data_IF_923608825509
#
_entry.id   IF_923608825509
#
_cell.length_a   1.000
_cell.length_b   1.000
_cell.length_c   1.000
_cell.angle_alpha   90.00
_cell.angle_beta   90.00
_cell.angle_gamma   90.00
#
_symmetry.space_group_name_H-M   'P 1'
#
loop_
_entity.id
_entity.type
_entity.pdbx_description
1 polymer ?
2 non-polymer ?
3 water ?
#
# COMPACT_ATOMS: atom_id res chain seq x y z
N UNK A 1 -23.58 16.28 2.94
CA UNK A 1 -22.59 15.79 1.93
C UNK A 1 -23.08 16.18 0.54
N UNK A 2 -24.18 16.91 0.50
CA UNK A 2 -24.74 17.31 -0.77
C UNK A 2 -25.97 16.49 -1.05
N UNK A 3 -25.80 15.30 -1.61
CA UNK A 3 -26.95 14.46 -1.93
C UNK A 3 -26.63 12.97 -1.87
N UNK A 4 -27.65 12.17 -1.57
CA UNK A 4 -27.51 10.72 -1.50
C UNK A 4 -28.77 10.07 -2.06
N UNK A 5 -28.59 9.26 -3.09
CA UNK A 5 -29.71 8.59 -3.75
C UNK A 5 -29.84 7.11 -3.42
N UNK A 6 -31.07 6.63 -3.39
CA UNK A 6 -31.32 5.24 -3.09
C UNK A 6 -31.13 4.41 -4.36
N UNK A 7 -30.74 3.15 -4.17
CA UNK A 7 -30.52 2.23 -5.28
C UNK A 7 -31.13 0.90 -4.85
N UNK A 8 -32.41 0.73 -5.14
CA UNK A 8 -33.15 -0.46 -4.77
C UNK A 8 -32.63 -1.79 -5.29
N UNK A 9 -31.82 -1.76 -6.35
CA UNK A 9 -31.29 -2.99 -6.92
C UNK A 9 -30.43 -3.79 -5.93
N UNK A 10 -29.50 -3.11 -5.26
CA UNK A 10 -28.61 -3.76 -4.30
C UNK A 10 -29.31 -4.55 -3.20
N UNK A 11 -30.57 -4.22 -2.93
CA UNK A 11 -31.32 -4.90 -1.88
C UNK A 11 -31.34 -6.42 -1.97
N UNK A 12 -31.33 -6.96 -3.18
CA UNK A 12 -31.35 -8.40 -3.36
C UNK A 12 -30.22 -9.09 -2.60
N UNK A 13 -29.04 -8.49 -2.62
CA UNK A 13 -27.87 -9.04 -1.95
C UNK A 13 -28.09 -9.14 -0.44
N UNK A 14 -28.93 -8.26 0.09
CA UNK A 14 -29.24 -8.25 1.53
C UNK A 14 -30.32 -9.27 1.86
N UNK A 15 -31.35 -9.35 1.04
CA UNK A 15 -32.43 -10.30 1.26
C UNK A 15 -31.91 -11.74 1.17
N UNK A 16 -31.10 -12.00 0.16
CA UNK A 16 -30.53 -13.32 -0.05
C UNK A 16 -29.92 -13.86 1.25
N UNK A 17 -29.20 -13.01 1.97
CA UNK A 17 -28.56 -13.43 3.22
C UNK A 17 -29.41 -13.06 4.43
N UNK A 18 -30.58 -12.47 4.18
CA UNK A 18 -31.48 -12.07 5.25
C UNK A 18 -30.75 -11.15 6.23
N UNK A 19 -30.00 -10.20 5.67
CA UNK A 19 -29.23 -9.27 6.49
C UNK A 19 -29.77 -7.84 6.50
N UNK A 20 -29.77 -7.23 7.68
CA UNK A 20 -30.20 -5.83 7.82
C UNK A 20 -28.94 -4.99 7.88
N UNK A 21 -28.73 -4.15 6.87
CA UNK A 21 -27.55 -3.31 6.84
C UNK A 21 -27.61 -2.26 5.77
N UNK A 22 -26.49 -1.59 5.52
CA UNK A 22 -26.44 -0.54 4.51
C UNK A 22 -25.11 -0.51 3.78
N UNK A 23 -25.15 0.04 2.58
CA UNK A 23 -23.96 0.19 1.76
C UNK A 23 -24.06 1.56 1.09
N UNK A 24 -23.00 2.33 1.23
CA UNK A 24 -22.93 3.66 0.64
C UNK A 24 -21.75 3.65 -0.31
N UNK A 25 -21.98 4.08 -1.55
CA UNK A 25 -20.95 4.12 -2.58
C UNK A 25 -20.94 5.49 -3.25
N UNK A 26 -19.76 6.05 -3.44
CA UNK A 26 -19.64 7.37 -4.06
C UNK A 26 -18.54 7.39 -5.12
N UNK A 27 -18.91 7.81 -6.34
CA UNK A 27 -17.96 7.88 -7.43
C UNK A 27 -17.34 9.27 -7.51
N UNK A 28 -16.02 9.34 -7.70
CA UNK A 28 -15.30 10.62 -7.80
C UNK A 28 -15.24 11.40 -6.50
N UNK A 29 -16.38 11.51 -5.82
CA UNK A 29 -16.44 12.25 -4.56
C UNK A 29 -17.73 11.95 -3.82
N UNK A 30 -17.90 12.59 -2.67
CA UNK A 30 -19.08 12.41 -1.85
C UNK A 30 -20.21 13.32 -2.30
N UNK A 31 -20.04 13.96 -3.45
CA UNK A 31 -21.06 14.85 -3.99
C UNK A 31 -22.28 14.03 -4.36
N UNK A 32 -22.03 12.90 -5.00
CA UNK A 32 -23.10 12.00 -5.42
C UNK A 32 -22.85 10.58 -4.95
N UNK A 33 -23.61 10.14 -3.94
CA UNK A 33 -23.47 8.80 -3.43
C UNK A 33 -24.78 8.05 -3.61
N UNK A 34 -24.69 6.73 -3.70
CA UNK A 34 -25.86 5.89 -3.86
C UNK A 34 -25.89 4.95 -2.67
N UNK A 35 -27.09 4.51 -2.28
CA UNK A 35 -27.21 3.61 -1.15
C UNK A 35 -28.48 2.79 -1.29
N UNK A 36 -28.60 1.74 -0.48
CA UNK A 36 -29.78 0.87 -0.52
C UNK A 36 -30.77 1.28 0.57
N UNK A 37 -30.38 2.24 1.40
CA UNK A 37 -31.24 2.68 2.50
C UNK A 37 -30.84 4.10 2.94
N UNK A 38 -31.67 5.08 2.59
CA UNK A 38 -31.36 6.46 2.94
C UNK A 38 -31.29 6.69 4.45
N UNK A 39 -32.20 6.06 5.18
CA UNK A 39 -32.24 6.21 6.62
C UNK A 39 -31.02 5.64 7.32
N UNK A 40 -30.73 4.37 7.07
CA UNK A 40 -29.60 3.72 7.70
C UNK A 40 -28.25 4.30 7.29
N UNK A 41 -28.17 4.84 6.08
CA UNK A 41 -26.94 5.42 5.58
C UNK A 41 -26.37 6.47 6.52
N UNK A 42 -27.26 7.24 7.17
CA UNK A 42 -26.82 8.28 8.10
C UNK A 42 -27.00 7.92 9.58
N UNK A 43 -27.37 6.67 9.84
CA UNK A 43 -27.53 6.22 11.23
C UNK A 43 -26.13 6.00 11.78
N UNK A 44 -25.91 6.38 13.04
CA UNK A 44 -24.60 6.26 13.66
C UNK A 44 -24.39 5.01 14.50
N UNK A 45 -23.28 4.32 14.26
CA UNK A 45 -22.94 3.12 15.01
C UNK A 45 -21.53 3.23 15.60
N UNK A 46 -21.27 2.42 16.63
CA UNK A 46 -19.95 2.38 17.26
C UNK A 46 -18.97 2.00 16.13
N UNK A 47 -17.88 2.77 15.96
CA UNK A 47 -16.91 2.45 14.90
C UNK A 47 -16.08 1.19 15.13
N UNK A 48 -15.86 0.82 16.39
CA UNK A 48 -15.04 -0.34 16.71
C UNK A 48 -13.68 -0.19 16.01
N UNK A 49 -13.14 -1.28 15.47
CA UNK A 49 -11.83 -1.25 14.80
C UNK A 49 -11.67 -0.20 13.69
N UNK A 50 -12.76 0.25 13.06
CA UNK A 50 -12.59 1.25 12.00
C UNK A 50 -12.03 2.55 12.58
N UNK A 51 -12.14 2.73 13.89
CA UNK A 51 -11.60 3.92 14.53
C UNK A 51 -10.07 3.89 14.53
N UNK A 52 -9.49 2.74 14.21
CA UNK A 52 -8.04 2.64 14.18
C UNK A 52 -7.44 3.57 13.12
N UNK A 53 -8.22 3.90 12.10
CA UNK A 53 -7.72 4.81 11.06
C UNK A 53 -7.45 6.19 11.67
N UNK A 54 -8.47 6.88 12.20
CA UNK A 54 -8.22 8.20 12.80
C UNK A 54 -7.25 8.12 13.98
N UNK A 55 -7.32 7.03 14.74
CA UNK A 55 -6.43 6.82 15.87
C UNK A 55 -4.98 6.85 15.39
N UNK A 56 -4.70 6.20 14.25
CA UNK A 56 -3.32 6.17 13.73
C UNK A 56 -2.85 7.55 13.25
N UNK A 57 -3.74 8.29 12.61
CA UNK A 57 -3.40 9.62 12.11
C UNK A 57 -3.07 10.53 13.28
N UNK A 58 -3.94 10.53 14.28
CA UNK A 58 -3.74 11.36 15.47
C UNK A 58 -2.43 10.96 16.17
N UNK A 59 -2.16 9.66 16.23
CA UNK A 59 -0.93 9.19 16.86
C UNK A 59 0.31 9.80 16.20
N UNK A 60 0.31 9.83 14.88
CA UNK A 60 1.43 10.40 14.12
C UNK A 60 1.48 11.92 14.24
N UNK A 61 0.33 12.57 14.11
CA UNK A 61 0.25 14.03 14.20
C UNK A 61 0.78 14.57 15.52
N UNK A 62 0.44 13.89 16.60
CA UNK A 62 0.86 14.28 17.94
C UNK A 62 2.30 13.87 18.29
N UNK A 63 2.93 13.07 17.43
CA UNK A 63 4.28 12.63 17.71
C UNK A 63 4.31 11.40 18.60
N UNK A 64 3.15 10.95 19.06
CA UNK A 64 3.07 9.76 19.89
C UNK A 64 3.65 8.58 19.10
N UNK A 65 3.34 8.52 17.81
CA UNK A 65 3.89 7.49 16.93
C UNK A 65 5.00 8.26 16.21
N UNK A 66 6.25 7.90 16.47
CA UNK A 66 7.41 8.59 15.88
C UNK A 66 7.38 8.73 14.35
N UNK A 67 7.24 7.62 13.65
CA UNK A 67 7.19 7.65 12.19
C UNK A 67 6.62 6.34 11.66
N UNK A 68 6.47 6.25 10.34
CA UNK A 68 5.90 5.07 9.71
C UNK A 68 6.63 3.76 9.98
N UNK A 69 7.87 3.84 10.44
CA UNK A 69 8.64 2.63 10.70
C UNK A 69 8.79 2.26 12.17
N UNK A 70 8.03 2.92 13.03
CA UNK A 70 8.12 2.60 14.45
C UNK A 70 7.57 1.21 14.71
N UNK A 71 8.24 0.48 15.60
CA UNK A 71 7.82 -0.86 15.95
C UNK A 71 7.16 -0.85 17.30
N UNK A 72 5.99 -1.47 17.39
CA UNK A 72 5.27 -1.54 18.64
C UNK A 72 5.67 -2.83 19.30
N UNK A 73 6.58 -2.70 20.26
CA UNK A 73 7.13 -3.83 21.00
C UNK A 73 6.15 -4.53 21.91
N UNK A 74 6.11 -5.86 21.83
CA UNK A 74 5.26 -6.63 22.71
C UNK A 74 6.06 -6.80 24.00
N UNK A 75 5.43 -6.54 25.14
CA UNK A 75 6.12 -6.66 26.43
C UNK A 75 6.11 -8.08 27.01
N UNK A 76 5.63 -9.05 26.24
CA UNK A 76 5.60 -10.42 26.73
C UNK A 76 4.34 -10.74 27.54
N UNK A 77 3.61 -9.71 27.96
CA UNK A 77 2.39 -9.88 28.74
C UNK A 77 1.26 -10.42 27.86
N UNK A 78 0.38 -11.26 28.43
CA UNK A 78 -0.75 -11.85 27.70
C UNK A 78 -1.65 -10.82 27.02
N UNK A 79 -2.06 -11.11 25.80
CA UNK A 79 -2.93 -10.22 25.05
C UNK A 79 -4.15 -10.97 24.54
N UNK A 80 -5.29 -10.28 24.53
CA UNK A 80 -6.57 -10.86 24.12
C UNK A 80 -6.53 -11.79 22.90
N UNK A 81 -5.68 -11.49 21.94
CA UNK A 81 -5.57 -12.34 20.75
C UNK A 81 -4.13 -12.73 20.47
N UNK A 82 -3.91 -13.99 20.11
CA UNK A 82 -2.57 -14.48 19.83
C UNK A 82 -1.82 -13.72 18.76
N UNK A 83 -2.55 -13.19 17.77
CA UNK A 83 -1.88 -12.46 16.70
C UNK A 83 -1.37 -11.09 17.16
N UNK A 84 -1.70 -10.71 18.39
CA UNK A 84 -1.21 -9.44 18.91
C UNK A 84 0.01 -9.68 19.80
N UNK A 85 0.30 -10.93 20.11
CA UNK A 85 1.44 -11.26 20.97
C UNK A 85 2.75 -11.38 20.16
N UNK A 86 3.25 -10.22 19.75
CA UNK A 86 4.47 -10.11 18.97
C UNK A 86 4.65 -8.64 18.61
N UNK A 87 5.84 -8.29 18.15
CA UNK A 87 6.12 -6.92 17.76
C UNK A 87 5.30 -6.65 16.50
N UNK A 88 4.89 -5.41 16.31
CA UNK A 88 4.09 -5.04 15.17
C UNK A 88 4.48 -3.68 14.62
N UNK A 89 4.31 -3.51 13.31
CA UNK A 89 4.57 -2.25 12.66
C UNK A 89 3.19 -1.58 12.66
N UNK A 90 3.10 -0.35 12.19
CA UNK A 90 1.81 0.33 12.15
C UNK A 90 0.84 -0.42 11.26
N UNK A 91 1.29 -0.83 10.07
CA UNK A 91 0.40 -1.56 9.16
C UNK A 91 -0.01 -2.87 9.80
N UNK A 92 0.94 -3.55 10.42
CA UNK A 92 0.64 -4.81 11.06
C UNK A 92 -0.42 -4.65 12.14
N UNK A 93 -0.26 -3.61 12.97
CA UNK A 93 -1.21 -3.36 14.05
C UNK A 93 -2.62 -3.06 13.50
N UNK A 94 -2.68 -2.30 12.41
CA UNK A 94 -3.97 -1.98 11.82
C UNK A 94 -4.66 -3.21 11.23
N UNK A 95 -3.92 -3.98 10.44
CA UNK A 95 -4.50 -5.17 9.80
C UNK A 95 -5.11 -6.17 10.77
N UNK A 96 -4.49 -6.38 11.92
CA UNK A 96 -5.02 -7.34 12.88
C UNK A 96 -5.74 -6.68 14.05
N UNK A 97 -6.00 -5.37 13.91
CA UNK A 97 -6.69 -4.59 14.94
C UNK A 97 -6.12 -4.78 16.36
N UNK A 98 -4.80 -4.66 16.48
CA UNK A 98 -4.12 -4.82 17.76
C UNK A 98 -4.55 -3.80 18.82
N UNK A 99 -5.67 -4.08 19.50
CA UNK A 99 -6.22 -3.19 20.50
C UNK A 99 -5.22 -2.57 21.48
N UNK A 100 -4.41 -3.38 22.17
CA UNK A 100 -3.45 -2.81 23.12
C UNK A 100 -2.49 -1.79 22.55
N UNK A 101 -2.12 -1.92 21.28
CA UNK A 101 -1.21 -0.95 20.68
C UNK A 101 -1.94 0.38 20.57
N UNK A 102 -3.18 0.34 20.08
CA UNK A 102 -3.95 1.57 19.92
C UNK A 102 -4.46 2.14 21.24
N UNK A 103 -4.54 1.30 22.27
CA UNK A 103 -4.95 1.79 23.58
C UNK A 103 -3.80 2.60 24.19
N UNK A 104 -2.58 2.13 23.98
CA UNK A 104 -1.40 2.82 24.51
C UNK A 104 -1.25 4.17 23.80
N UNK A 105 -1.54 4.18 22.50
CA UNK A 105 -1.46 5.40 21.70
C UNK A 105 -2.51 6.40 22.17
N UNK A 106 -3.72 5.91 22.44
CA UNK A 106 -4.81 6.78 22.89
C UNK A 106 -4.46 7.42 24.24
N UNK A 107 -3.95 6.62 25.17
CA UNK A 107 -3.57 7.13 26.49
C UNK A 107 -2.50 8.20 26.38
N UNK A 108 -1.54 8.00 25.49
CA UNK A 108 -0.47 8.96 25.33
C UNK A 108 -0.98 10.22 24.65
N UNK A 109 -1.92 10.06 23.74
CA UNK A 109 -2.50 11.21 23.06
C UNK A 109 -3.25 12.04 24.10
N UNK A 110 -4.06 11.36 24.91
CA UNK A 110 -4.81 12.04 25.93
C UNK A 110 -6.17 12.52 25.44
N UNK A 111 -7.07 12.73 26.38
CA UNK A 111 -8.42 13.17 26.07
C UNK A 111 -8.59 14.52 25.41
N UNK A 112 -7.80 15.50 25.81
CA UNK A 112 -7.92 16.83 25.22
C UNK A 112 -7.53 16.83 23.75
N UNK A 113 -6.41 16.20 23.42
CA UNK A 113 -5.97 16.15 22.03
C UNK A 113 -6.86 15.23 21.19
N UNK A 114 -7.33 14.13 21.78
CA UNK A 114 -8.19 13.22 21.04
C UNK A 114 -9.46 13.97 20.67
N UNK A 115 -10.04 14.69 21.64
CA UNK A 115 -11.26 15.45 21.37
C UNK A 115 -11.03 16.46 20.24
N UNK A 116 -9.94 17.22 20.36
CA UNK A 116 -9.58 18.22 19.38
C UNK A 116 -9.54 17.68 17.95
N UNK A 117 -8.82 16.57 17.74
CA UNK A 117 -8.73 15.98 16.41
C UNK A 117 -10.04 15.41 15.90
N UNK A 118 -10.84 14.79 16.76
CA UNK A 118 -12.11 14.26 16.27
C UNK A 118 -13.01 15.41 15.82
N UNK A 119 -12.80 16.59 16.40
CA UNK A 119 -13.59 17.76 16.02
C UNK A 119 -13.08 18.26 14.68
N UNK A 120 -11.76 18.29 14.51
CA UNK A 120 -11.18 18.73 13.24
C UNK A 120 -11.54 17.77 12.11
N UNK A 121 -11.66 16.49 12.42
CA UNK A 121 -12.01 15.46 11.44
C UNK A 121 -13.53 15.30 11.27
N UNK A 122 -14.31 16.03 12.06
CA UNK A 122 -15.78 15.89 11.98
C UNK A 122 -16.09 14.39 12.02
N UNK A 123 -15.52 13.72 13.02
CA UNK A 123 -15.70 12.29 13.14
C UNK A 123 -16.93 11.89 13.95
N UNK A 124 -18.00 11.55 13.23
CA UNK A 124 -19.22 11.11 13.90
C UNK A 124 -19.75 12.06 14.96
N UNK A 125 -20.19 11.51 16.09
CA UNK A 125 -20.72 12.36 17.14
C UNK A 125 -19.62 12.97 17.99
N UNK A 126 -18.38 12.57 17.73
CA UNK A 126 -17.22 13.11 18.45
C UNK A 126 -17.27 12.89 19.96
N UNK A 127 -18.02 11.88 20.39
CA UNK A 127 -18.18 11.56 21.80
C UNK A 127 -17.11 10.54 22.22
N UNK A 128 -16.14 10.98 23.02
CA UNK A 128 -15.07 10.09 23.47
C UNK A 128 -15.15 9.68 24.93
N UNK A 129 -16.30 9.93 25.56
CA UNK A 129 -16.45 9.61 26.98
C UNK A 129 -16.45 8.12 27.28
N UNK A 130 -16.19 7.78 28.54
CA UNK A 130 -16.18 6.38 28.91
C UNK A 130 -14.80 5.75 28.98
N UNK A 131 -13.76 6.56 29.00
CA UNK A 131 -12.40 6.02 29.07
C UNK A 131 -11.61 6.25 27.80
N UNK A 132 -10.51 6.98 27.94
CA UNK A 132 -9.63 7.32 26.84
C UNK A 132 -9.15 6.14 26.00
N UNK A 133 -9.07 4.95 26.60
CA UNK A 133 -8.59 3.79 25.86
C UNK A 133 -9.66 2.80 25.41
N UNK A 134 -10.92 3.17 25.51
CA UNK A 134 -11.97 2.25 25.10
C UNK A 134 -13.25 2.88 24.55
N UNK A 135 -13.27 4.21 24.40
CA UNK A 135 -14.47 4.87 23.91
C UNK A 135 -14.94 4.35 22.54
N UNK A 136 -13.99 3.93 21.71
CA UNK A 136 -14.33 3.43 20.39
C UNK A 136 -14.59 1.92 20.39
N UNK A 137 -14.33 1.28 21.53
CA UNK A 137 -14.54 -0.17 21.66
C UNK A 137 -15.85 -0.52 22.34
N UNK A 138 -16.27 0.32 23.29
CA UNK A 138 -17.50 0.08 24.04
C UNK A 138 -18.14 1.36 24.57
N UNK A 139 -17.65 2.51 24.11
CA UNK A 139 -18.17 3.78 24.57
C UNK A 139 -19.35 4.34 23.81
N UNK A 140 -19.47 5.67 23.84
CA UNK A 140 -20.56 6.37 23.19
C UNK A 140 -20.22 6.95 21.83
N UNK A 141 -19.00 6.71 21.34
CA UNK A 141 -18.64 7.21 20.02
C UNK A 141 -19.52 6.52 18.99
N UNK A 142 -20.07 7.31 18.06
CA UNK A 142 -20.94 6.77 17.02
C UNK A 142 -20.64 7.51 15.72
N UNK A 143 -20.68 6.80 14.60
CA UNK A 143 -20.43 7.40 13.29
C UNK A 143 -21.21 6.63 12.22
N UNK A 144 -21.67 7.32 11.19
CA UNK A 144 -22.45 6.69 10.12
C UNK A 144 -21.62 6.33 8.89
N UNK A 145 -22.23 5.55 7.99
CA UNK A 145 -21.58 5.14 6.76
C UNK A 145 -21.26 6.38 5.92
N UNK A 146 -22.21 7.31 5.89
CA UNK A 146 -22.02 8.56 5.15
C UNK A 146 -20.81 9.33 5.68
N UNK A 147 -20.75 9.49 7.00
CA UNK A 147 -19.66 10.21 7.65
C UNK A 147 -18.31 9.49 7.43
N UNK A 148 -18.34 8.15 7.46
CA UNK A 148 -17.13 7.37 7.22
C UNK A 148 -16.60 7.70 5.82
N UNK A 149 -17.50 7.70 4.84
CA UNK A 149 -17.14 7.98 3.46
C UNK A 149 -16.56 9.38 3.31
N UNK A 150 -17.17 10.36 3.98
CA UNK A 150 -16.68 11.73 3.92
C UNK A 150 -15.30 11.80 4.53
N UNK A 151 -15.13 11.11 5.65
CA UNK A 151 -13.85 11.07 6.34
C UNK A 151 -12.77 10.43 5.45
N UNK A 152 -13.09 9.29 4.82
CA UNK A 152 -12.10 8.64 3.97
C UNK A 152 -11.76 9.49 2.75
N UNK A 153 -12.74 10.22 2.23
CA UNK A 153 -12.49 11.08 1.08
C UNK A 153 -11.48 12.16 1.46
N UNK A 154 -11.68 12.79 2.60
CA UNK A 154 -10.76 13.83 3.07
C UNK A 154 -9.35 13.25 3.14
N UNK A 155 -9.24 12.06 3.71
CA UNK A 155 -7.95 11.38 3.84
C UNK A 155 -7.32 11.18 2.47
N UNK A 156 -8.10 10.62 1.54
CA UNK A 156 -7.63 10.37 0.18
C UNK A 156 -7.10 11.65 -0.47
N UNK A 157 -7.75 12.78 -0.19
CA UNK A 157 -7.36 14.06 -0.76
C UNK A 157 -6.31 14.80 0.05
N UNK A 158 -5.96 14.27 1.22
CA UNK A 158 -4.99 14.89 2.10
C UNK A 158 -5.59 16.19 2.67
N UNK A 159 -6.91 16.21 2.81
CA UNK A 159 -7.58 17.40 3.33
C UNK A 159 -7.81 17.41 4.84
N UNK A 160 -7.50 16.31 5.53
CA UNK A 160 -7.67 16.27 6.98
C UNK A 160 -6.62 17.19 7.60
N UNK A 161 -6.89 17.64 8.82
CA UNK A 161 -5.94 18.51 9.53
C UNK A 161 -4.74 17.72 10.01
N UNK A 162 -3.86 17.36 9.09
CA UNK A 162 -2.65 16.62 9.42
C UNK A 162 -1.70 16.79 8.25
N UNK A 163 -0.41 16.56 8.47
CA UNK A 163 0.56 16.68 7.41
C UNK A 163 0.21 15.68 6.31
N UNK A 164 0.52 16.03 5.07
CA UNK A 164 0.24 15.13 3.95
C UNK A 164 1.00 13.83 4.21
N UNK A 165 2.19 14.00 4.78
CA UNK A 165 3.09 12.92 5.11
C UNK A 165 2.38 11.85 5.96
N UNK A 166 1.82 12.28 7.09
CA UNK A 166 1.14 11.36 7.98
C UNK A 166 -0.08 10.74 7.33
N UNK A 167 -0.79 11.50 6.49
CA UNK A 167 -1.95 10.96 5.81
C UNK A 167 -1.52 9.88 4.81
N UNK A 168 -0.39 10.11 4.14
CA UNK A 168 0.11 9.14 3.16
C UNK A 168 0.53 7.85 3.85
N UNK A 169 1.17 8.00 5.00
CA UNK A 169 1.62 6.85 5.77
C UNK A 169 0.44 5.96 6.17
N UNK A 170 -0.63 6.57 6.67
CA UNK A 170 -1.78 5.78 7.07
C UNK A 170 -2.47 5.13 5.86
N UNK A 171 -2.56 5.86 4.77
CA UNK A 171 -3.18 5.32 3.57
C UNK A 171 -2.45 4.07 3.08
N UNK A 172 -1.12 4.11 3.04
CA UNK A 172 -0.42 2.91 2.58
C UNK A 172 -0.68 1.75 3.53
N UNK A 173 -0.76 2.05 4.83
CA UNK A 173 -1.00 1.01 5.82
C UNK A 173 -2.37 0.36 5.64
N UNK A 174 -3.28 1.05 4.95
CA UNK A 174 -4.63 0.54 4.73
C UNK A 174 -4.83 -0.25 3.43
N UNK A 175 -3.75 -0.42 2.66
CA UNK A 175 -3.89 -1.19 1.43
C UNK A 175 -4.22 -2.64 1.79
N UNK A 176 -5.27 -3.20 1.19
CA UNK A 176 -5.64 -4.58 1.51
C UNK A 176 -5.68 -5.45 0.27
N UNK A 177 -5.73 -4.83 -0.90
CA UNK A 177 -5.74 -5.56 -2.15
C UNK A 177 -5.10 -4.74 -3.26
N UNK A 178 -4.20 -5.37 -3.99
CA UNK A 178 -3.51 -4.70 -5.08
C UNK A 178 -3.68 -5.47 -6.38
N UNK A 179 -4.02 -4.75 -7.43
CA UNK A 179 -4.21 -5.32 -8.75
C UNK A 179 -3.68 -4.26 -9.72
N UNK A 180 -3.23 -4.68 -10.90
CA UNK A 180 -2.72 -3.70 -11.86
C UNK A 180 -3.66 -2.52 -12.13
N UNK A 181 -4.96 -2.80 -12.23
CA UNK A 181 -5.94 -1.75 -12.52
C UNK A 181 -6.49 -1.02 -11.28
N UNK A 182 -6.34 -1.60 -10.10
CA UNK A 182 -6.86 -0.94 -8.91
C UNK A 182 -6.20 -1.30 -7.59
N UNK A 183 -6.13 -0.31 -6.72
CA UNK A 183 -5.54 -0.48 -5.41
C UNK A 183 -6.69 -0.27 -4.43
N UNK A 184 -6.87 -1.23 -3.52
CA UNK A 184 -7.94 -1.17 -2.53
C UNK A 184 -7.43 -0.87 -1.13
N UNK A 185 -7.99 0.17 -0.50
CA UNK A 185 -7.64 0.55 0.87
C UNK A 185 -8.91 0.31 1.69
N UNK A 186 -8.80 -0.44 2.78
CA UNK A 186 -10.00 -0.70 3.59
C UNK A 186 -9.71 -1.07 5.03
N UNK A 187 -10.78 -1.08 5.83
CA UNK A 187 -10.67 -1.43 7.24
C UNK A 187 -11.98 -2.04 7.73
N UNK A 188 -11.88 -3.20 8.39
CA UNK A 188 -13.06 -3.87 8.92
C UNK A 188 -13.24 -3.51 10.39
N UNK A 189 -14.44 -3.78 10.89
CA UNK A 189 -14.76 -3.51 12.29
C UNK A 189 -15.89 -4.41 12.73
N UNK A 190 -15.97 -4.66 14.04
CA UNK A 190 -17.00 -5.53 14.59
C UNK A 190 -17.16 -5.14 16.06
N UNK A 191 -18.34 -4.68 16.47
CA UNK A 191 -18.54 -4.27 17.86
C UNK A 191 -18.74 -5.44 18.81
N UNK A 192 -19.12 -6.61 18.27
CA UNK A 192 -19.35 -7.76 19.12
C UNK A 192 -20.69 -8.38 18.80
N UNK A 193 -21.06 -9.45 19.49
CA UNK A 193 -22.33 -10.11 19.24
C UNK A 193 -23.52 -9.35 19.84
N UNK A 194 -23.23 -8.35 20.67
CA UNK A 194 -24.30 -7.55 21.24
C UNK A 194 -24.93 -8.13 22.51
N UNK A 195 -26.09 -7.59 22.88
CA UNK A 195 -26.80 -8.02 24.08
C UNK A 195 -28.18 -8.61 23.73
N UNK A 196 -28.94 -8.93 24.77
CA UNK A 196 -30.29 -9.47 24.63
C UNK A 196 -31.11 -8.57 23.70
N UNK A 197 -31.43 -9.06 22.51
CA UNK A 197 -32.21 -8.28 21.54
C UNK A 197 -31.60 -6.90 21.35
N UNK A 198 -30.33 -6.88 20.96
CA UNK A 198 -29.59 -5.64 20.73
C UNK A 198 -28.30 -6.07 20.06
N UNK A 199 -28.40 -6.52 18.80
CA UNK A 199 -27.25 -6.98 18.00
C UNK A 199 -26.14 -5.95 17.85
N UNK A 200 -24.94 -6.45 17.59
CA UNK A 200 -23.81 -5.56 17.37
C UNK A 200 -23.77 -5.16 15.91
N UNK A 201 -22.76 -4.38 15.54
CA UNK A 201 -22.63 -3.93 14.16
C UNK A 201 -21.30 -4.38 13.57
N UNK A 202 -21.31 -4.71 12.28
CA UNK A 202 -20.12 -5.15 11.57
C UNK A 202 -19.86 -4.11 10.47
N UNK A 203 -18.61 -3.75 10.26
CA UNK A 203 -18.22 -2.74 9.29
C UNK A 203 -17.21 -3.18 8.23
N UNK A 204 -17.20 -2.41 7.14
CA UNK A 204 -16.21 -2.55 6.08
C UNK A 204 -16.26 -1.20 5.36
N UNK A 205 -15.21 -0.42 5.52
CA UNK A 205 -15.13 0.90 4.91
C UNK A 205 -13.82 1.02 4.15
N UNK A 206 -13.76 1.93 3.18
CA UNK A 206 -12.53 2.11 2.43
C UNK A 206 -12.77 2.80 1.10
N UNK A 207 -11.82 2.66 0.18
CA UNK A 207 -11.96 3.25 -1.13
C UNK A 207 -11.14 2.48 -2.16
N UNK A 208 -11.53 2.60 -3.43
CA UNK A 208 -10.84 1.92 -4.51
C UNK A 208 -10.26 2.93 -5.50
N UNK A 209 -8.95 2.86 -5.70
CA UNK A 209 -8.25 3.75 -6.62
C UNK A 209 -8.00 3.06 -7.96
N UNK A 210 -8.68 3.53 -9.00
CA UNK A 210 -8.52 2.95 -10.33
C UNK A 210 -7.60 3.81 -11.20
N UNK A 211 -7.54 3.50 -12.49
CA UNK A 211 -6.70 4.23 -13.43
C UNK A 211 -6.92 5.73 -13.38
N UNK A 212 -8.18 6.15 -13.51
CA UNK A 212 -8.51 7.58 -13.49
C UNK A 212 -9.77 7.86 -12.68
N UNK A 213 -10.18 6.90 -11.86
CA UNK A 213 -11.36 7.08 -11.05
C UNK A 213 -11.22 6.46 -9.67
N UNK A 214 -11.82 7.11 -8.66
CA UNK A 214 -11.78 6.63 -7.29
C UNK A 214 -13.19 6.45 -6.75
N UNK A 215 -13.40 5.36 -6.02
CA UNK A 215 -14.69 5.03 -5.42
C UNK A 215 -14.56 4.93 -3.90
N UNK A 216 -15.48 5.58 -3.19
CA UNK A 216 -15.49 5.57 -1.74
C UNK A 216 -16.65 4.71 -1.29
N UNK A 217 -16.44 3.88 -0.28
CA UNK A 217 -17.53 3.04 0.20
C UNK A 217 -17.53 2.86 1.71
N UNK A 218 -18.70 2.50 2.24
CA UNK A 218 -18.88 2.25 3.66
C UNK A 218 -20.03 1.27 3.79
N UNK A 219 -19.80 0.20 4.53
CA UNK A 219 -20.82 -0.82 4.75
C UNK A 219 -20.89 -1.21 6.21
N UNK A 220 -22.11 -1.42 6.71
CA UNK A 220 -22.30 -1.87 8.07
C UNK A 220 -23.59 -2.69 8.13
N UNK A 221 -23.64 -3.63 9.06
CA UNK A 221 -24.80 -4.52 9.20
C UNK A 221 -24.97 -4.95 10.65
N UNK A 222 -26.17 -5.40 11.00
CA UNK A 222 -26.41 -5.88 12.36
C UNK A 222 -25.89 -7.31 12.41
N UNK A 223 -25.45 -7.75 13.57
CA UNK A 223 -24.91 -9.10 13.71
C UNK A 223 -24.94 -9.58 15.16
N UNK A 224 -25.42 -10.80 15.36
CA UNK A 224 -25.49 -11.37 16.71
C UNK A 224 -24.65 -12.64 16.85
N UNK A 225 -24.04 -13.09 15.76
CA UNK A 225 -23.20 -14.28 15.80
C UNK A 225 -21.96 -14.08 14.94
N UNK A 226 -20.81 -14.33 15.54
CA UNK A 226 -19.53 -14.16 14.87
C UNK A 226 -19.38 -14.97 13.57
N UNK A 227 -20.23 -15.96 13.38
CA UNK A 227 -20.14 -16.78 12.17
C UNK A 227 -20.74 -16.05 10.97
N UNK A 228 -21.17 -14.81 11.18
CA UNK A 228 -21.77 -14.03 10.11
C UNK A 228 -20.79 -13.03 9.49
N UNK A 229 -19.65 -12.84 10.14
CA UNK A 229 -18.64 -11.89 9.64
C UNK A 229 -18.35 -11.92 8.14
N UNK A 230 -18.22 -13.12 7.54
CA UNK A 230 -17.94 -13.22 6.10
C UNK A 230 -18.85 -12.34 5.24
N UNK A 231 -20.08 -12.17 5.67
CA UNK A 231 -21.05 -11.36 4.93
C UNK A 231 -20.61 -9.90 4.85
N UNK A 232 -19.93 -9.45 5.90
CA UNK A 232 -19.46 -8.07 5.98
C UNK A 232 -18.61 -7.65 4.76
N UNK A 233 -17.93 -8.61 4.14
CA UNK A 233 -17.13 -8.31 2.95
C UNK A 233 -17.77 -8.82 1.66
N UNK A 234 -18.37 -10.01 1.71
CA UNK A 234 -18.98 -10.60 0.51
C UNK A 234 -20.08 -9.74 -0.10
N UNK A 235 -20.99 -9.23 0.72
CA UNK A 235 -22.06 -8.40 0.21
C UNK A 235 -21.53 -7.14 -0.49
N UNK A 236 -20.70 -6.35 0.19
CA UNK A 236 -20.15 -5.14 -0.44
C UNK A 236 -19.33 -5.49 -1.67
N UNK A 237 -18.54 -6.55 -1.55
CA UNK A 237 -17.69 -7.00 -2.65
C UNK A 237 -18.55 -7.41 -3.85
N UNK A 238 -19.58 -8.21 -3.60
CA UNK A 238 -20.46 -8.64 -4.67
C UNK A 238 -21.10 -7.44 -5.35
N UNK A 239 -21.44 -6.42 -4.57
CA UNK A 239 -22.05 -5.21 -5.13
C UNK A 239 -21.04 -4.45 -5.98
N UNK A 240 -19.87 -4.15 -5.44
CA UNK A 240 -18.86 -3.42 -6.19
C UNK A 240 -18.41 -4.19 -7.42
N UNK A 241 -18.44 -5.52 -7.32
CA UNK A 241 -18.07 -6.37 -8.45
C UNK A 241 -19.10 -6.12 -9.53
N UNK A 242 -20.36 -6.01 -9.12
CA UNK A 242 -21.47 -5.76 -10.04
C UNK A 242 -21.28 -4.43 -10.77
N UNK A 243 -20.77 -3.43 -10.08
CA UNK A 243 -20.55 -2.11 -10.67
C UNK A 243 -19.27 -2.05 -11.51
N UNK A 244 -18.54 -3.16 -11.56
CA UNK A 244 -17.30 -3.19 -12.33
C UNK A 244 -16.15 -2.45 -11.67
N UNK A 245 -16.34 -2.11 -10.40
CA UNK A 245 -15.31 -1.39 -9.65
C UNK A 245 -14.14 -2.29 -9.27
N UNK A 246 -14.44 -3.49 -8.76
CA UNK A 246 -13.39 -4.43 -8.37
C UNK A 246 -13.60 -5.78 -9.04
N UNK B 1 23.92 -1.67 1.78
CA UNK B 1 23.83 -2.86 2.69
C UNK B 1 25.11 -3.06 3.47
N UNK B 2 25.11 -4.04 4.36
CA UNK B 2 26.28 -4.31 5.18
C UNK B 2 27.14 -5.47 4.74
N UNK B 3 26.53 -6.48 4.14
CA UNK B 3 27.29 -7.65 3.68
C UNK B 3 26.48 -8.50 2.71
N UNK B 4 27.19 -9.28 1.89
CA UNK B 4 26.53 -10.15 0.93
C UNK B 4 27.20 -11.51 0.93
N UNK B 5 26.37 -12.55 0.83
CA UNK B 5 26.83 -13.93 0.85
C UNK B 5 26.29 -14.71 -0.34
N UNK B 6 27.16 -15.46 -1.00
CA UNK B 6 26.74 -16.25 -2.15
C UNK B 6 26.17 -17.59 -1.71
N UNK B 7 25.02 -17.93 -2.25
CA UNK B 7 24.34 -19.19 -1.94
C UNK B 7 23.97 -19.83 -3.27
N UNK B 8 24.85 -20.71 -3.76
CA UNK B 8 24.64 -21.38 -5.04
C UNK B 8 23.43 -22.31 -5.09
N UNK B 9 22.89 -22.67 -3.93
CA UNK B 9 21.74 -23.57 -3.86
C UNK B 9 20.52 -23.02 -4.61
N UNK B 10 20.39 -21.70 -4.70
CA UNK B 10 19.26 -21.11 -5.40
C UNK B 10 19.32 -21.39 -6.90
N UNK B 11 20.50 -21.73 -7.39
CA UNK B 11 20.66 -22.03 -8.81
C UNK B 11 19.67 -23.10 -9.25
N UNK B 12 19.10 -23.80 -8.28
CA UNK B 12 18.12 -24.86 -8.51
C UNK B 12 16.99 -24.35 -9.41
N UNK B 13 16.35 -23.27 -8.97
CA UNK B 13 15.24 -22.67 -9.70
C UNK B 13 15.68 -22.13 -11.05
N UNK B 14 16.98 -21.88 -11.20
CA UNK B 14 17.52 -21.35 -12.43
C UNK B 14 17.75 -22.47 -13.45
N UNK B 15 18.32 -23.58 -13.01
CA UNK B 15 18.59 -24.71 -13.89
C UNK B 15 17.29 -25.36 -14.34
N UNK B 16 16.32 -25.44 -13.44
CA UNK B 16 15.03 -26.05 -13.76
C UNK B 16 14.43 -25.41 -15.01
N UNK B 17 14.53 -24.09 -15.09
CA UNK B 17 13.99 -23.36 -16.23
C UNK B 17 15.07 -23.11 -17.27
N UNK B 18 16.27 -23.63 -17.02
CA UNK B 18 17.38 -23.42 -17.96
C UNK B 18 17.48 -21.93 -18.20
N UNK B 19 17.79 -21.19 -17.15
CA UNK B 19 17.91 -19.73 -17.23
C UNK B 19 19.16 -19.18 -16.55
N UNK B 20 19.81 -18.24 -17.23
CA UNK B 20 21.00 -17.58 -16.67
C UNK B 20 20.52 -16.26 -16.09
N UNK B 21 20.69 -16.09 -14.78
CA UNK B 21 20.26 -14.87 -14.13
C UNK B 21 20.72 -14.80 -12.69
N UNK B 22 20.32 -13.74 -12.00
CA UNK B 22 20.72 -13.56 -10.62
C UNK B 22 19.59 -13.06 -9.73
N UNK B 23 19.64 -13.41 -8.46
CA UNK B 23 18.67 -12.96 -7.49
C UNK B 23 19.41 -12.45 -6.26
N UNK B 24 19.06 -11.24 -5.83
CA UNK B 24 19.67 -10.65 -4.65
C UNK B 24 18.55 -10.39 -3.64
N UNK B 25 18.70 -10.96 -2.45
CA UNK B 25 17.71 -10.81 -1.40
C UNK B 25 18.41 -10.32 -0.14
N UNK B 26 18.00 -9.16 0.36
CA UNK B 26 18.61 -8.56 1.54
C UNK B 26 17.63 -8.39 2.71
N UNK B 27 18.08 -8.75 3.90
CA UNK B 27 17.26 -8.60 5.10
C UNK B 27 17.65 -7.27 5.75
N UNK B 28 16.68 -6.40 5.93
CA UNK B 28 16.90 -5.09 6.52
C UNK B 28 17.41 -5.11 7.96
N UNK B 29 16.87 -5.99 8.79
CA UNK B 29 17.30 -6.05 10.18
C UNK B 29 18.79 -6.35 10.29
N UNK B 30 19.22 -7.46 9.67
CA UNK B 30 20.62 -7.86 9.69
C UNK B 30 21.48 -7.11 8.68
N UNK B 31 20.83 -6.32 7.83
CA UNK B 31 21.54 -5.55 6.82
C UNK B 31 22.44 -6.43 5.94
N UNK B 32 22.15 -7.72 5.90
CA UNK B 32 22.94 -8.62 5.09
C UNK B 32 22.13 -9.15 3.90
N UNK B 33 22.84 -9.43 2.81
CA UNK B 33 22.20 -9.93 1.59
C UNK B 33 22.68 -11.33 1.18
N UNK B 34 21.92 -11.97 0.29
CA UNK B 34 22.26 -13.29 -0.20
C UNK B 34 22.01 -13.34 -1.71
N UNK B 35 22.84 -14.07 -2.44
CA UNK B 35 22.66 -14.20 -3.89
C UNK B 35 23.22 -15.51 -4.41
N UNK B 36 22.65 -15.99 -5.51
CA UNK B 36 23.09 -17.25 -6.12
C UNK B 36 24.38 -17.06 -6.91
N UNK B 37 24.72 -15.81 -7.21
CA UNK B 37 25.90 -15.52 -8.01
C UNK B 37 26.45 -14.11 -7.75
N UNK B 38 27.54 -14.02 -6.97
CA UNK B 38 28.15 -12.74 -6.65
C UNK B 38 28.55 -11.95 -7.89
N UNK B 39 29.20 -12.61 -8.83
CA UNK B 39 29.64 -11.96 -10.05
C UNK B 39 28.52 -11.27 -10.81
N UNK B 40 27.45 -12.01 -11.11
CA UNK B 40 26.35 -11.41 -11.85
C UNK B 40 25.59 -10.38 -11.02
N UNK B 41 25.66 -10.51 -9.71
CA UNK B 41 24.96 -9.57 -8.83
C UNK B 41 25.50 -8.16 -9.04
N UNK B 42 26.78 -8.07 -9.38
CA UNK B 42 27.43 -6.78 -9.62
C UNK B 42 27.48 -6.41 -11.10
N UNK B 43 27.05 -7.31 -11.98
CA UNK B 43 27.05 -6.98 -13.40
C UNK B 43 25.95 -5.98 -13.62
N UNK B 44 26.24 -4.95 -14.40
CA UNK B 44 25.29 -3.88 -14.66
C UNK B 44 24.60 -4.01 -16.01
N UNK B 45 23.26 -3.99 -15.98
CA UNK B 45 22.46 -4.12 -17.18
C UNK B 45 21.56 -2.92 -17.39
N UNK B 46 20.91 -2.89 -18.55
CA UNK B 46 19.97 -1.82 -18.89
C UNK B 46 18.82 -1.94 -17.89
N UNK B 47 18.45 -0.83 -17.24
CA UNK B 47 17.35 -0.85 -16.27
C UNK B 47 15.95 -1.03 -16.87
N UNK B 48 15.78 -0.58 -18.10
CA UNK B 48 14.49 -0.69 -18.77
C UNK B 48 13.38 -0.10 -17.90
N UNK B 49 12.22 -0.76 -17.91
CA UNK B 49 11.05 -0.32 -17.13
C UNK B 49 11.32 -0.01 -15.66
N UNK B 50 12.30 -0.68 -15.06
CA UNK B 50 12.58 -0.43 -13.65
C UNK B 50 13.06 0.98 -13.42
N UNK B 51 13.39 1.69 -14.51
CA UNK B 51 13.86 3.06 -14.40
C UNK B 51 12.71 3.99 -14.05
N UNK B 52 11.48 3.52 -14.18
CA UNK B 52 10.35 4.37 -13.85
C UNK B 52 10.36 4.79 -12.38
N UNK B 53 10.96 3.98 -11.52
CA UNK B 53 11.02 4.30 -10.10
C UNK B 53 11.79 5.60 -9.91
N UNK B 54 13.07 5.64 -10.30
CA UNK B 54 13.81 6.90 -10.12
C UNK B 54 13.23 8.01 -10.97
N UNK B 55 12.69 7.64 -12.13
CA UNK B 55 12.10 8.59 -13.05
C UNK B 55 10.94 9.30 -12.36
N UNK B 56 10.02 8.52 -11.79
CA UNK B 56 8.86 9.08 -11.10
C UNK B 56 9.28 10.03 -9.96
N UNK B 57 10.28 9.63 -9.19
CA UNK B 57 10.76 10.46 -8.10
C UNK B 57 11.27 11.81 -8.61
N UNK B 58 12.07 11.77 -9.67
CA UNK B 58 12.61 12.99 -10.27
C UNK B 58 11.50 13.87 -10.83
N UNK B 59 10.49 13.25 -11.42
CA UNK B 59 9.38 13.99 -11.98
C UNK B 59 8.61 14.78 -10.93
N UNK B 60 8.41 14.19 -9.75
CA UNK B 60 7.70 14.87 -8.67
C UNK B 60 8.57 15.95 -8.08
N UNK B 61 9.84 15.61 -7.85
CA UNK B 61 10.79 16.54 -7.27
C UNK B 61 11.01 17.78 -8.13
N UNK B 62 10.97 17.62 -9.45
CA UNK B 62 11.16 18.76 -10.35
C UNK B 62 9.85 19.46 -10.66
N UNK B 63 8.76 18.98 -10.05
CA UNK B 63 7.46 19.58 -10.29
C UNK B 63 6.87 19.24 -11.64
N UNK B 64 7.62 18.50 -12.46
CA UNK B 64 7.11 18.10 -13.79
C UNK B 64 5.83 17.29 -13.62
N UNK B 65 5.75 16.55 -12.53
CA UNK B 65 4.57 15.74 -12.24
C UNK B 65 3.70 16.47 -11.21
N UNK B 66 2.42 16.62 -11.50
CA UNK B 66 1.47 17.29 -10.62
C UNK B 66 1.51 16.72 -9.21
N UNK B 67 0.82 15.59 -9.02
CA UNK B 67 0.77 14.92 -7.73
C UNK B 67 0.36 13.47 -7.94
N UNK B 68 0.30 12.71 -6.84
CA UNK B 68 -0.08 11.30 -6.92
C UNK B 68 -1.39 11.08 -7.66
N UNK B 69 -2.18 12.13 -7.79
CA UNK B 69 -3.48 12.06 -8.45
C UNK B 69 -3.48 12.61 -9.87
N UNK B 70 -2.46 13.42 -10.20
CA UNK B 70 -2.32 14.04 -11.52
C UNK B 70 -3.22 13.41 -12.58
N UNK B 89 -3.55 8.60 -12.95
CA UNK B 89 -2.81 8.73 -11.69
C UNK B 89 -1.40 8.16 -11.82
N UNK B 90 -0.52 8.57 -10.91
CA UNK B 90 0.86 8.10 -10.94
C UNK B 90 0.95 6.58 -10.96
N UNK B 91 0.20 5.91 -10.08
CA UNK B 91 0.22 4.45 -10.04
C UNK B 91 -0.23 3.91 -11.38
N UNK B 92 -1.15 4.62 -12.02
CA UNK B 92 -1.63 4.19 -13.32
C UNK B 92 -0.51 4.35 -14.33
N UNK B 93 0.27 5.41 -14.17
CA UNK B 93 1.39 5.69 -15.06
C UNK B 93 2.50 4.65 -14.93
N UNK B 94 2.68 4.12 -13.72
CA UNK B 94 3.71 3.12 -13.48
C UNK B 94 3.21 1.70 -13.77
N UNK B 95 1.90 1.53 -13.69
CA UNK B 95 1.29 0.23 -13.95
C UNK B 95 0.72 0.10 -15.36
N UNK B 96 -0.45 0.69 -15.58
CA UNK B 96 -1.11 0.63 -16.88
C UNK B 96 -0.23 1.24 -17.98
N UNK B 97 0.80 0.49 -18.38
CA UNK B 97 1.75 0.88 -19.40
C UNK B 97 1.78 2.38 -19.74
N UNK B 98 1.70 2.68 -21.03
CA UNK B 98 1.72 4.06 -21.51
C UNK B 98 3.15 4.60 -21.49
N UNK B 99 4.01 3.98 -22.29
CA UNK B 99 5.42 4.35 -22.40
C UNK B 99 5.65 5.85 -22.67
N UNK B 100 4.94 6.42 -23.66
CA UNK B 100 5.11 7.83 -24.00
C UNK B 100 4.94 8.79 -22.82
N UNK B 101 4.19 8.37 -21.80
CA UNK B 101 3.95 9.19 -20.62
C UNK B 101 5.22 9.59 -19.89
N UNK B 102 6.10 8.62 -19.68
CA UNK B 102 7.36 8.88 -18.99
C UNK B 102 8.44 9.46 -19.89
N UNK B 103 8.25 9.33 -21.20
CA UNK B 103 9.22 9.90 -22.13
C UNK B 103 8.96 11.40 -22.09
N UNK B 104 7.70 11.74 -21.80
CA UNK B 104 7.27 13.13 -21.69
C UNK B 104 7.95 13.76 -20.49
N UNK B 105 7.83 13.10 -19.34
CA UNK B 105 8.41 13.57 -18.10
C UNK B 105 9.92 13.78 -18.21
N UNK B 106 10.60 12.85 -18.88
CA UNK B 106 12.04 12.95 -19.06
C UNK B 106 12.37 14.20 -19.88
N UNK B 107 11.65 14.40 -20.98
CA UNK B 107 11.87 15.56 -21.83
C UNK B 107 11.80 16.83 -21.01
N UNK B 108 10.76 16.96 -20.21
CA UNK B 108 10.57 18.12 -19.36
C UNK B 108 11.62 18.23 -18.27
N UNK B 109 12.03 17.09 -17.73
CA UNK B 109 13.05 17.12 -16.69
C UNK B 109 14.33 17.72 -17.25
N UNK B 110 14.71 17.28 -18.44
CA UNK B 110 15.93 17.80 -19.03
C UNK B 110 17.16 17.01 -18.63
N UNK B 111 18.16 17.04 -19.49
CA UNK B 111 19.40 16.31 -19.24
C UNK B 111 20.21 16.83 -18.05
N UNK B 112 20.21 18.14 -17.84
CA UNK B 112 20.97 18.72 -16.73
C UNK B 112 20.46 18.25 -15.37
N UNK B 113 19.15 18.37 -15.17
CA UNK B 113 18.55 17.95 -13.91
C UNK B 113 18.59 16.43 -13.77
N UNK B 114 18.15 15.72 -14.81
CA UNK B 114 18.13 14.26 -14.79
C UNK B 114 19.50 13.74 -14.36
N UNK B 115 20.54 14.28 -14.99
CA UNK B 115 21.92 13.89 -14.69
C UNK B 115 22.29 14.17 -13.24
N UNK B 116 21.76 15.26 -12.70
CA UNK B 116 22.04 15.65 -11.31
C UNK B 116 21.42 14.67 -10.31
N UNK B 117 20.17 14.26 -10.56
CA UNK B 117 19.50 13.35 -9.64
C UNK B 117 20.09 11.95 -9.63
N UNK B 118 20.47 11.44 -10.81
CA UNK B 118 21.05 10.10 -10.86
C UNK B 118 22.36 10.10 -10.08
N UNK B 119 23.04 11.24 -10.05
CA UNK B 119 24.28 11.37 -9.29
C UNK B 119 23.92 11.37 -7.80
N UNK B 120 22.87 12.12 -7.45
CA UNK B 120 22.41 12.18 -6.06
C UNK B 120 21.93 10.79 -5.64
N UNK B 121 21.25 10.09 -6.55
CA UNK B 121 20.75 8.75 -6.29
C UNK B 121 21.84 7.68 -6.41
N UNK B 122 22.95 8.02 -7.05
CA UNK B 122 24.05 7.07 -7.26
C UNK B 122 23.44 5.88 -8.03
N UNK B 123 22.70 6.22 -9.08
CA UNK B 123 22.01 5.25 -9.93
C UNK B 123 22.87 4.67 -11.05
N UNK B 124 23.30 3.42 -10.89
CA UNK B 124 24.10 2.76 -11.91
C UNK B 124 25.33 3.53 -12.36
N UNK B 125 25.61 3.49 -13.66
CA UNK B 125 26.77 4.17 -14.20
C UNK B 125 26.47 5.65 -14.47
N UNK B 126 25.22 6.05 -14.20
CA UNK B 126 24.79 7.43 -14.40
C UNK B 126 25.06 7.91 -15.82
N UNK B 127 24.91 7.02 -16.79
CA UNK B 127 25.13 7.37 -18.19
C UNK B 127 23.76 7.52 -18.85
N UNK B 128 23.40 8.77 -19.19
CA UNK B 128 22.12 9.05 -19.81
C UNK B 128 22.25 9.52 -21.25
N UNK B 129 23.36 9.16 -21.89
CA UNK B 129 23.59 9.56 -23.27
C UNK B 129 22.72 8.79 -24.26
N UNK B 130 22.44 9.41 -25.39
CA UNK B 130 21.65 8.76 -26.42
C UNK B 130 20.15 8.98 -26.38
N UNK B 131 19.73 10.23 -26.21
CA UNK B 131 18.31 10.54 -26.17
C UNK B 131 17.75 10.64 -24.77
N UNK B 132 17.46 11.87 -24.34
CA UNK B 132 16.92 12.14 -23.01
C UNK B 132 15.59 11.43 -22.73
N UNK B 133 14.99 10.84 -23.77
CA UNK B 133 13.72 10.16 -23.57
C UNK B 133 13.73 8.69 -23.97
N UNK B 134 14.90 8.06 -23.90
CA UNK B 134 15.03 6.65 -24.25
C UNK B 134 16.36 6.05 -23.81
N UNK B 135 17.12 6.81 -23.02
CA UNK B 135 18.41 6.32 -22.54
C UNK B 135 18.31 5.12 -21.61
N UNK B 136 17.14 4.93 -21.01
CA UNK B 136 16.95 3.83 -20.09
C UNK B 136 16.32 2.63 -20.80
N UNK B 137 15.94 2.83 -22.05
CA UNK B 137 15.31 1.79 -22.85
C UNK B 137 16.29 1.12 -23.81
N UNK B 138 17.24 1.91 -24.32
CA UNK B 138 18.23 1.39 -25.25
C UNK B 138 19.54 2.17 -25.17
N UNK B 139 19.60 3.12 -24.24
CA UNK B 139 20.79 3.93 -24.09
C UNK B 139 21.97 3.24 -23.43
N UNK B 140 22.83 4.05 -22.82
CA UNK B 140 24.03 3.53 -22.17
C UNK B 140 23.91 3.36 -20.66
N UNK B 141 22.72 3.62 -20.11
CA UNK B 141 22.51 3.49 -18.67
C UNK B 141 22.56 2.03 -18.23
N UNK B 142 23.39 1.75 -17.22
CA UNK B 142 23.54 0.40 -16.71
C UNK B 142 23.53 0.41 -15.19
N UNK B 143 22.90 -0.60 -14.58
CA UNK B 143 22.86 -0.70 -13.13
C UNK B 143 22.82 -2.17 -12.72
N UNK B 144 23.51 -2.51 -11.63
CA UNK B 144 23.55 -3.89 -11.16
C UNK B 144 22.40 -4.20 -10.19
N UNK B 145 22.25 -5.48 -9.88
CA UNK B 145 21.22 -5.96 -8.97
C UNK B 145 21.48 -5.38 -7.58
N UNK B 146 22.75 -5.42 -7.17
CA UNK B 146 23.14 -4.90 -5.87
C UNK B 146 22.84 -3.40 -5.79
N UNK B 147 23.12 -2.67 -6.86
CA UNK B 147 22.88 -1.23 -6.88
C UNK B 147 21.37 -0.95 -6.81
N UNK B 148 20.57 -1.89 -7.31
CA UNK B 148 19.13 -1.73 -7.28
C UNK B 148 18.59 -1.84 -5.86
N UNK B 149 19.02 -2.86 -5.12
CA UNK B 149 18.56 -3.04 -3.75
C UNK B 149 19.01 -1.89 -2.85
N UNK B 150 20.24 -1.40 -3.04
CA UNK B 150 20.74 -0.28 -2.25
C UNK B 150 19.87 0.95 -2.55
N UNK B 151 19.53 1.13 -3.82
CA UNK B 151 18.69 2.24 -4.24
C UNK B 151 17.30 2.13 -3.60
N UNK B 152 16.72 0.93 -3.67
CA UNK B 152 15.39 0.71 -3.11
C UNK B 152 15.39 0.85 -1.57
N UNK B 153 16.49 0.52 -0.93
CA UNK B 153 16.58 0.64 0.53
C UNK B 153 16.59 2.13 0.89
N UNK B 154 17.31 2.94 0.12
CA UNK B 154 17.35 4.37 0.38
C UNK B 154 15.93 4.91 0.24
N UNK B 155 15.20 4.42 -0.76
CA UNK B 155 13.83 4.85 -0.99
C UNK B 155 12.95 4.48 0.20
N UNK B 156 13.03 3.23 0.61
CA UNK B 156 12.25 2.73 1.74
C UNK B 156 12.53 3.57 2.99
N UNK B 157 13.77 3.96 3.20
CA UNK B 157 14.17 4.77 4.36
C UNK B 157 14.01 6.27 4.14
N UNK B 158 13.41 6.66 3.01
CA UNK B 158 13.22 8.06 2.69
C UNK B 158 14.56 8.81 2.66
N UNK B 159 15.65 8.08 2.43
CA UNK B 159 16.96 8.70 2.42
C UNK B 159 17.45 9.23 1.07
N UNK B 160 16.61 9.14 0.04
CA UNK B 160 17.00 9.66 -1.27
C UNK B 160 16.88 11.17 -1.21
N UNK B 161 17.67 11.85 -2.04
CA UNK B 161 17.67 13.31 -2.08
C UNK B 161 16.40 13.83 -2.74
N UNK B 162 15.29 13.71 -2.01
CA UNK B 162 13.98 14.15 -2.48
C UNK B 162 13.10 14.28 -1.24
N UNK B 163 11.96 14.95 -1.38
CA UNK B 163 11.10 15.13 -0.22
C UNK B 163 10.51 13.78 0.22
N UNK B 164 10.27 13.64 1.52
CA UNK B 164 9.71 12.40 2.05
C UNK B 164 8.36 12.15 1.41
N UNK B 165 7.60 13.23 1.25
CA UNK B 165 6.28 13.15 0.65
C UNK B 165 6.35 12.48 -0.71
N UNK B 166 7.26 12.94 -1.56
CA UNK B 166 7.38 12.35 -2.88
C UNK B 166 7.83 10.90 -2.83
N UNK B 167 8.74 10.57 -1.91
CA UNK B 167 9.19 9.20 -1.81
C UNK B 167 8.02 8.30 -1.37
N UNK B 168 7.19 8.83 -0.48
CA UNK B 168 6.03 8.08 0.01
C UNK B 168 5.04 7.86 -1.12
N UNK B 169 4.78 8.91 -1.90
CA UNK B 169 3.87 8.79 -3.01
C UNK B 169 4.32 7.65 -3.94
N UNK B 170 5.60 7.67 -4.34
CA UNK B 170 6.14 6.65 -5.21
C UNK B 170 6.13 5.26 -4.58
N UNK B 171 6.35 5.20 -3.27
CA UNK B 171 6.35 3.91 -2.59
C UNK B 171 4.97 3.24 -2.67
N UNK B 172 3.90 4.01 -2.50
CA UNK B 172 2.58 3.40 -2.56
C UNK B 172 2.22 3.05 -4.01
N UNK B 173 2.62 3.90 -4.94
CA UNK B 173 2.31 3.64 -6.34
C UNK B 173 2.91 2.31 -6.79
N UNK B 174 4.00 1.91 -6.14
CA UNK B 174 4.69 0.66 -6.48
C UNK B 174 4.14 -0.61 -5.82
N UNK B 175 3.07 -0.49 -5.03
CA UNK B 175 2.48 -1.66 -4.38
C UNK B 175 1.91 -2.60 -5.44
N UNK B 176 2.32 -3.87 -5.43
CA UNK B 176 1.82 -4.82 -6.41
C UNK B 176 1.13 -6.03 -5.80
N UNK B 177 1.20 -6.18 -4.48
CA UNK B 177 0.55 -7.28 -3.79
C UNK B 177 0.36 -6.95 -2.31
N UNK B 178 -0.86 -7.15 -1.82
CA UNK B 178 -1.15 -6.87 -0.42
C UNK B 178 -1.70 -8.11 0.24
N UNK B 179 -1.29 -8.32 1.48
CA UNK B 179 -1.73 -9.48 2.25
C UNK B 179 -1.80 -9.03 3.70
N UNK B 180 -2.54 -9.74 4.54
CA UNK B 180 -2.66 -9.35 5.94
C UNK B 180 -1.29 -9.18 6.60
N UNK B 181 -0.37 -10.09 6.29
CA UNK B 181 0.97 -10.09 6.87
C UNK B 181 2.07 -9.39 6.06
N UNK B 182 1.80 -9.05 4.80
CA UNK B 182 2.84 -8.41 4.00
C UNK B 182 2.37 -7.56 2.84
N UNK B 183 3.25 -6.67 2.43
CA UNK B 183 2.99 -5.78 1.32
C UNK B 183 4.20 -5.87 0.38
N UNK B 184 3.95 -6.09 -0.90
CA UNK B 184 5.02 -6.17 -1.88
C UNK B 184 5.00 -4.92 -2.75
N UNK B 185 6.17 -4.34 -2.97
CA UNK B 185 6.35 -3.15 -3.82
C UNK B 185 7.31 -3.64 -4.90
N UNK B 186 6.96 -3.44 -6.17
CA UNK B 186 7.85 -3.93 -7.22
C UNK B 186 7.59 -3.35 -8.60
N UNK B 187 8.56 -3.54 -9.47
CA UNK B 187 8.48 -3.07 -10.85
C UNK B 187 9.29 -4.01 -11.73
N UNK B 188 8.70 -4.43 -12.85
CA UNK B 188 9.37 -5.34 -13.79
C UNK B 188 10.16 -4.55 -14.82
N UNK B 189 11.01 -5.26 -15.57
CA UNK B 189 11.83 -4.63 -16.60
C UNK B 189 12.10 -5.59 -17.75
N UNK B 190 12.23 -5.04 -18.95
CA UNK B 190 12.49 -5.86 -20.14
C UNK B 190 13.08 -5.00 -21.26
N UNK B 191 14.31 -5.31 -21.65
CA UNK B 191 15.02 -4.55 -22.70
C UNK B 191 14.80 -5.12 -24.09
N UNK B 192 14.04 -6.20 -24.19
CA UNK B 192 13.79 -6.81 -25.47
C UNK B 192 14.48 -8.16 -25.59
N UNK B 193 14.17 -8.90 -26.65
CA UNK B 193 14.78 -10.21 -26.88
C UNK B 193 16.25 -10.08 -27.23
N UNK B 194 16.68 -8.85 -27.50
CA UNK B 194 18.08 -8.60 -27.83
C UNK B 194 18.50 -9.08 -29.20
N UNK B 195 19.81 -9.18 -29.39
CA UNK B 195 20.37 -9.62 -30.67
C UNK B 195 20.85 -11.07 -30.59
N UNK B 196 21.70 -11.46 -31.54
CA UNK B 196 22.23 -12.81 -31.61
C UNK B 196 22.81 -13.31 -30.28
N UNK B 197 24.13 -13.30 -30.16
CA UNK B 197 24.80 -13.75 -28.95
C UNK B 197 24.70 -12.70 -27.85
N UNK B 198 23.77 -11.76 -28.03
CA UNK B 198 23.54 -10.70 -27.06
C UNK B 198 22.06 -10.66 -26.65
N UNK B 199 21.64 -11.61 -25.80
CA UNK B 199 20.25 -11.66 -25.36
C UNK B 199 19.89 -10.43 -24.54
N UNK B 200 18.60 -10.12 -24.48
CA UNK B 200 18.16 -8.98 -23.72
C UNK B 200 18.15 -9.30 -22.24
N UNK B 201 17.64 -8.38 -21.43
CA UNK B 201 17.58 -8.59 -19.99
C UNK B 201 16.17 -8.36 -19.47
N UNK B 202 15.78 -9.17 -18.49
CA UNK B 202 14.47 -9.04 -17.86
C UNK B 202 14.75 -8.75 -16.39
N UNK B 203 13.90 -7.93 -15.77
CA UNK B 203 14.08 -7.56 -14.38
C UNK B 203 12.81 -7.68 -13.55
N UNK B 204 13.02 -7.76 -12.24
CA UNK B 204 11.95 -7.74 -11.25
C UNK B 204 12.66 -7.29 -9.99
N UNK B 205 12.38 -6.07 -9.58
CA UNK B 205 13.00 -5.51 -8.39
C UNK B 205 11.93 -4.99 -7.45
N UNK B 206 12.25 -4.93 -6.17
CA UNK B 206 11.28 -4.43 -5.20
C UNK B 206 11.68 -4.77 -3.79
N UNK B 207 10.70 -4.68 -2.88
CA UNK B 207 10.96 -5.00 -1.49
C UNK B 207 9.66 -5.50 -0.86
N UNK B 208 9.80 -6.27 0.21
CA UNK B 208 8.65 -6.83 0.89
C UNK B 208 8.64 -6.46 2.38
N UNK B 209 7.49 -5.96 2.83
CA UNK B 209 7.31 -5.61 4.22
C UNK B 209 6.53 -6.76 4.81
N UNK B 210 7.23 -7.66 5.48
CA UNK B 210 6.64 -8.85 6.09
C UNK B 210 6.78 -8.75 7.59
N UNK B 211 5.68 -8.46 8.27
CA UNK B 211 5.67 -8.30 9.73
C UNK B 211 6.61 -7.14 10.02
N UNK B 212 7.57 -7.30 10.93
CA UNK B 212 8.47 -6.19 11.22
C UNK B 212 9.79 -6.27 10.47
N UNK B 213 9.88 -7.15 9.48
CA UNK B 213 11.09 -7.31 8.69
C UNK B 213 10.87 -6.72 7.30
N UNK B 214 11.97 -6.31 6.65
CA UNK B 214 11.87 -5.75 5.31
C UNK B 214 12.90 -6.47 4.43
N UNK B 215 12.43 -6.98 3.29
CA UNK B 215 13.29 -7.70 2.34
C UNK B 215 13.36 -6.98 1.00
N UNK B 216 14.57 -6.56 0.64
CA UNK B 216 14.81 -5.87 -0.64
C UNK B 216 15.30 -6.90 -1.64
N UNK B 217 14.77 -6.88 -2.85
CA UNK B 217 15.20 -7.86 -3.82
C UNK B 217 15.44 -7.31 -5.22
N UNK B 218 16.33 -7.96 -5.95
CA UNK B 218 16.66 -7.57 -7.31
C UNK B 218 16.89 -8.83 -8.10
N UNK B 219 16.17 -8.96 -9.21
CA UNK B 219 16.30 -10.12 -10.07
C UNK B 219 16.40 -9.73 -11.53
N UNK B 220 17.34 -10.35 -12.23
CA UNK B 220 17.47 -10.14 -13.67
C UNK B 220 17.95 -11.42 -14.32
N UNK B 221 17.61 -11.60 -15.59
CA UNK B 221 17.97 -12.79 -16.32
C UNK B 221 18.15 -12.47 -17.80
N UNK B 222 18.95 -13.28 -18.49
CA UNK B 222 19.16 -13.08 -19.92
C UNK B 222 17.90 -13.60 -20.59
N UNK B 223 17.46 -12.94 -21.64
CA UNK B 223 16.26 -13.37 -22.33
C UNK B 223 16.30 -13.12 -23.82
N UNK B 224 15.91 -14.14 -24.59
CA UNK B 224 15.89 -14.05 -26.04
C UNK B 224 14.53 -14.43 -26.59
N UNK B 225 13.61 -14.75 -25.69
CA UNK B 225 12.26 -15.15 -26.08
C UNK B 225 11.25 -14.66 -25.05
N UNK B 226 10.31 -13.83 -25.48
CA UNK B 226 9.29 -13.29 -24.58
C UNK B 226 8.46 -14.35 -23.88
N UNK B 227 8.50 -15.59 -24.36
CA UNK B 227 7.72 -16.65 -23.74
C UNK B 227 8.22 -16.93 -22.33
N UNK B 228 9.52 -16.76 -22.13
CA UNK B 228 10.15 -16.99 -20.84
C UNK B 228 10.01 -15.77 -19.93
N UNK B 229 9.38 -14.73 -20.45
CA UNK B 229 9.19 -13.48 -19.72
C UNK B 229 8.60 -13.66 -18.31
N UNK B 230 7.57 -14.52 -18.16
CA UNK B 230 6.94 -14.76 -16.86
C UNK B 230 7.90 -15.25 -15.78
N UNK B 231 9.04 -15.77 -16.20
CA UNK B 231 10.02 -16.31 -15.26
C UNK B 231 10.67 -15.25 -14.37
N UNK B 232 10.69 -14.00 -14.84
CA UNK B 232 11.30 -12.94 -14.06
C UNK B 232 10.59 -12.78 -12.71
N UNK B 233 9.30 -13.14 -12.65
CA UNK B 233 8.55 -13.07 -11.39
C UNK B 233 8.52 -14.46 -10.76
N UNK B 234 8.22 -15.44 -11.59
CA UNK B 234 8.11 -16.85 -11.18
C UNK B 234 9.25 -17.39 -10.32
N UNK B 235 10.49 -17.24 -10.79
CA UNK B 235 11.66 -17.75 -10.08
C UNK B 235 11.91 -17.05 -8.73
N UNK B 236 11.94 -15.71 -8.72
CA UNK B 236 12.18 -15.00 -7.46
C UNK B 236 11.09 -15.34 -6.44
N UNK B 237 9.86 -15.47 -6.93
CA UNK B 237 8.72 -15.79 -6.08
C UNK B 237 8.89 -17.15 -5.41
N UNK B 238 9.37 -18.14 -6.16
CA UNK B 238 9.57 -19.46 -5.60
C UNK B 238 10.63 -19.39 -4.50
N UNK B 239 11.69 -18.64 -4.77
CA UNK B 239 12.78 -18.49 -3.79
C UNK B 239 12.28 -17.83 -2.52
N UNK B 240 11.55 -16.73 -2.65
CA UNK B 240 11.05 -16.02 -1.48
C UNK B 240 9.99 -16.84 -0.73
N UNK B 241 9.39 -17.82 -1.40
CA UNK B 241 8.40 -18.66 -0.75
C UNK B 241 9.12 -19.73 0.06
N UNK B 242 10.12 -20.36 -0.54
CA UNK B 242 10.89 -21.37 0.16
C UNK B 242 11.54 -20.75 1.39
N UNK B 243 11.82 -19.45 1.32
CA UNK B 243 12.42 -18.71 2.43
C UNK B 243 11.33 -18.24 3.39
N UNK B 244 10.07 -18.51 3.04
CA UNK B 244 8.97 -18.11 3.89
C UNK B 244 8.70 -16.62 3.91
N UNK B 245 9.01 -15.92 2.83
CA UNK B 245 8.79 -14.48 2.74
C UNK B 245 7.34 -14.19 2.33
N UNK B 246 6.94 -14.71 1.18
CA UNK B 246 5.58 -14.51 0.69
C UNK B 246 4.92 -15.84 0.34
#
# INVERSE_FOLDING_TARGET
>A
MGSITENTSWNKEFSAEAVNGVFVLCKSSSKSCATNDLARASKEYLPASTFKIPNAIIGLETGVIKNEHQVFKWDGKPRAMKQWERDLTLRGAIQVSAVPVFQQIAREVGEVRMQKYLKKFSYGNQNISGGIDKFWLEGQLRISAVNQVEFLESLYLNKLSASKENQLIVKEALVTEAAPEYLVHSKTGFSGVGTESNPGVAWWVGWVEKETEVYFFAFNMDIDNESKLPLRKSIPTKIMESEGIIGG
>B
MGSITENTSWNKEFSAEAVNGVFVLCKSSSKSCATNDLARASKEYLPASTFKIPNAIIGLETGVIKNEHQVFKWDGKPRAMKQWERDLTLRGAIQVSAVPVFQQIAREVGEVRMQKYLKKFSYGNQNISGGIDKFWLEGQLRISAVNQVEFLESLYLNKLSASKENQLIVKEALVTEAAPEYLVHSKTGFSGVGTESNPGVAWWVGWVEKETEVYFFAFNMDIDNESKLPLRKSIPTKIMESEGIIGG
#
